data_IF_301139762903
#
_entry.id   IF_301139762903
#
_cell.length_a   1.000
_cell.length_b   1.000
_cell.length_c   1.000
_cell.angle_alpha   90.00
_cell.angle_beta   90.00
_cell.angle_gamma   90.00
#
_symmetry.space_group_name_H-M   'P 1'
#
loop_
_entity.id
_entity.type
_entity.pdbx_description
1 polymer ?
#
# COMPACT_ATOMS: atom_id res chain seq x y z
N UNK A 1 19.93 12.34 -30.44
CA UNK A 1 19.76 11.10 -31.14
C UNK A 1 17.93 10.44 -30.98
N UNK A 2 17.67 9.91 -32.16
CA UNK A 2 16.60 9.22 -31.49
C UNK A 2 15.66 8.50 -30.78
N UNK A 3 15.04 8.41 -29.79
CA UNK A 3 14.51 7.73 -28.66
C UNK A 3 14.67 6.39 -28.98
N UNK A 4 14.11 5.99 -30.51
CA UNK A 4 14.02 4.63 -31.20
C UNK A 4 15.08 4.38 -31.86
N UNK A 5 16.25 4.43 -31.74
CA UNK A 5 17.63 4.01 -32.25
C UNK A 5 17.72 2.55 -31.08
N UNK A 6 18.20 1.68 -31.56
CA UNK A 6 18.68 0.64 -30.72
C UNK A 6 19.65 0.69 -30.28
N UNK A 7 19.87 0.10 -29.10
CA UNK A 7 20.99 -0.27 -28.76
C UNK A 7 21.84 -1.56 -28.93
N UNK A 8 23.12 -1.50 -29.66
CA UNK A 8 22.98 -2.94 -30.40
C UNK A 8 22.20 -3.09 -31.30
N UNK A 9 21.74 -4.71 -31.21
CA UNK A 9 20.31 -5.10 -32.00
C UNK A 9 19.11 -5.22 -31.16
N UNK A 10 19.13 -4.58 -30.14
CA UNK A 10 17.91 -4.44 -29.51
C UNK A 10 17.32 -3.01 -29.33
N UNK A 11 16.00 -2.56 -29.28
CA UNK A 11 15.82 -1.68 -29.08
C UNK A 11 16.11 -1.34 -27.27
N UNK A 12 16.26 -0.09 -27.39
CA UNK A 12 16.86 0.82 -25.75
C UNK A 12 15.71 -0.17 -24.75
N UNK A 13 14.34 0.68 -25.02
CA UNK A 13 13.53 -0.19 -24.06
C UNK A 13 13.86 -1.50 -23.31
N UNK A 14 14.35 -2.05 -24.51
CA UNK A 14 13.91 -4.10 -24.38
C UNK A 14 14.89 -4.36 -22.97
N UNK A 15 16.23 -3.37 -23.34
CA UNK A 15 17.38 -3.50 -22.34
C UNK A 15 16.96 -3.00 -20.93
N UNK A 16 16.31 -2.05 -21.02
CA UNK A 16 15.88 -1.44 -19.65
C UNK A 16 14.88 -2.70 -19.16
N UNK A 17 14.33 -2.93 -19.74
CA UNK A 17 12.87 -3.77 -19.38
C UNK A 17 13.66 -5.00 -18.74
N UNK A 18 14.33 -5.58 -19.40
CA UNK A 18 15.30 -6.93 -18.96
C UNK A 18 16.14 -6.52 -18.35
N UNK A 19 16.58 -5.47 -17.69
CA UNK A 19 17.63 -4.82 -15.91
C UNK A 19 16.74 -4.71 -15.04
N UNK A 20 15.36 -4.19 -15.55
CA UNK A 20 14.55 -3.54 -14.26
C UNK A 20 13.70 -5.52 -13.83
N UNK A 21 13.53 -5.99 -14.80
CA UNK A 21 13.04 -7.19 -14.28
C UNK A 21 13.83 -8.12 -13.38
N UNK A 22 15.03 -8.09 -13.24
CA UNK A 22 15.93 -8.46 -12.78
C UNK A 22 16.32 -7.83 -11.28
N UNK A 23 15.55 -6.89 -10.90
CA UNK A 23 15.93 -5.83 -9.97
C UNK A 23 14.65 -5.88 -8.65
N UNK A 24 14.97 -5.61 -7.63
CA UNK A 24 14.06 -6.31 -6.57
C UNK A 24 12.87 -4.55 -6.29
N UNK A 25 11.94 -4.99 -5.73
CA UNK A 25 11.24 -4.02 -5.53
C UNK A 25 11.56 -3.20 -4.64
N UNK A 26 11.83 -1.66 -4.37
CA UNK A 26 12.16 -0.62 -3.87
C UNK A 26 13.51 -0.20 -4.19
N UNK A 27 14.69 -0.80 -4.95
CA UNK A 27 15.66 -0.39 -5.67
C UNK A 27 15.39 0.55 -6.42
N UNK A 28 16.62 1.18 -6.71
CA UNK A 28 16.42 2.45 -7.23
C UNK A 28 17.99 2.51 -8.51
N UNK A 29 17.07 2.72 -9.88
CA UNK A 29 17.81 2.70 -11.10
C UNK A 29 18.25 4.77 -11.36
N UNK A 30 19.33 4.62 -11.87
CA UNK A 30 19.86 6.06 -11.27
C UNK A 30 20.36 6.26 -13.33
N UNK A 31 20.21 7.62 -13.08
CA UNK A 31 20.38 8.37 -14.56
C UNK A 31 21.68 7.67 -15.19
N UNK A 32 22.95 7.61 -14.27
CA UNK A 32 24.02 7.17 -14.61
C UNK A 32 24.17 5.66 -14.83
N UNK A 33 23.19 5.04 -13.99
CA UNK A 33 23.30 3.30 -14.38
C UNK A 33 22.47 3.03 -15.75
N UNK A 34 21.26 3.54 -16.16
CA UNK A 34 20.61 4.04 -17.66
C UNK A 34 21.78 4.70 -19.02
N UNK A 35 22.59 5.35 -18.25
CA UNK A 35 24.00 5.67 -19.02
C UNK A 35 24.47 4.68 -19.36
N UNK A 36 25.34 4.13 -18.47
CA UNK A 36 25.73 2.79 -18.70
C UNK A 36 25.43 1.87 -19.50
N UNK A 37 23.97 1.05 -18.90
CA UNK A 37 23.51 0.68 -19.82
C UNK A 37 22.56 0.25 -21.25
N UNK A 38 22.81 1.88 -21.83
CA UNK A 38 22.36 2.50 -22.95
C UNK A 38 23.64 2.74 -23.89
N UNK A 39 24.45 3.29 -23.68
CA UNK A 39 25.80 3.75 -23.89
C UNK A 39 25.99 5.21 -24.15
N UNK A 40 24.57 5.75 -23.04
CA UNK A 40 24.13 7.38 -23.74
C UNK A 40 24.85 8.37 -22.58
N UNK A 41 25.23 9.64 -22.52
CA UNK A 41 25.22 10.68 -21.39
C UNK A 41 24.13 11.13 -20.85
N UNK A 42 24.34 11.00 -19.67
CA UNK A 42 23.34 11.15 -18.82
C UNK A 42 22.38 12.75 -18.86
N UNK A 43 23.20 13.35 -19.25
CA UNK A 43 22.79 15.20 -19.26
C UNK A 43 22.38 14.83 -20.66
N UNK A 44 23.20 15.21 -21.74
CA UNK A 44 22.89 15.55 -23.35
C UNK A 44 21.80 14.34 -23.65
N UNK A 45 21.37 13.42 -23.09
CA UNK A 45 20.41 11.92 -23.86
C UNK A 45 19.75 11.66 -23.22
N UNK A 46 19.41 12.89 -21.74
CA UNK A 46 18.71 12.45 -20.80
C UNK A 46 17.07 11.94 -20.99
N UNK A 47 16.94 12.92 -22.37
CA UNK A 47 15.72 12.59 -23.00
C UNK A 47 15.08 11.44 -23.56
N UNK A 48 16.03 11.30 -24.51
CA UNK A 48 15.90 9.82 -25.03
C UNK A 48 15.84 8.95 -23.89
N UNK A 49 17.00 8.79 -22.42
CA UNK A 49 16.41 7.74 -21.70
C UNK A 49 15.28 7.65 -21.32
N UNK A 50 14.85 8.77 -20.63
CA UNK A 50 13.47 9.17 -19.84
C UNK A 50 12.19 7.87 -20.79
N UNK A 51 12.55 8.67 -22.32
CA UNK A 51 11.62 7.92 -23.15
C UNK A 51 11.58 6.22 -23.41
N UNK A 52 12.78 5.95 -23.07
CA UNK A 52 12.87 4.24 -23.08
C UNK A 52 12.47 3.62 -22.19
N UNK A 53 12.24 4.54 -20.59
CA UNK A 53 12.38 4.10 -19.43
C UNK A 53 10.80 4.52 -19.67
N UNK A 54 10.09 5.19 -20.12
CA UNK A 54 8.48 5.14 -20.20
C UNK A 54 8.17 4.46 -20.69
N UNK A 55 8.35 3.72 -21.84
CA UNK A 55 8.04 2.57 -23.07
C UNK A 55 8.52 0.94 -21.90
N UNK A 56 9.49 0.72 -21.27
CA UNK A 56 10.33 0.25 -20.28
C UNK A 56 9.19 -0.07 -19.07
N UNK A 57 9.03 0.80 -18.66
CA UNK A 57 7.86 0.96 -17.12
C UNK A 57 6.62 0.76 -17.68
N UNK A 58 5.84 0.77 -18.70
CA UNK A 58 4.36 0.28 -19.07
C UNK A 58 4.88 -1.24 -19.37
N UNK A 59 5.72 -1.39 -20.48
CA UNK A 59 5.77 -3.42 -20.50
C UNK A 59 5.80 -3.99 -18.75
N UNK A 60 7.18 -3.22 -18.17
CA UNK A 60 6.93 -3.63 -16.45
C UNK A 60 5.80 -3.92 -15.99
N UNK A 61 4.48 -2.52 -15.77
CA UNK A 61 3.61 -2.75 -15.48
C UNK A 61 2.49 -3.94 -15.60
N UNK A 62 2.47 -4.07 -17.52
CA UNK A 62 1.64 -4.58 -18.07
C UNK A 62 1.76 -6.28 -17.60
N UNK A 63 3.13 -6.52 -17.83
CA UNK A 63 3.91 -8.13 -17.59
C UNK A 63 3.96 -8.81 -16.36
N UNK A 64 4.72 -7.78 -15.55
CA UNK A 64 5.60 -8.40 -14.34
C UNK A 64 4.70 -7.38 -13.50
N UNK A 65 3.58 -6.66 -13.67
CA UNK A 65 2.79 -6.17 -12.38
C UNK A 65 3.22 -4.86 -11.69
N UNK A 66 5.00 -4.36 -12.52
CA UNK A 66 5.73 -3.82 -11.62
C UNK A 66 5.75 -2.23 -11.90
N UNK A 67 5.42 -1.53 -11.06
CA UNK A 67 5.34 0.14 -11.50
C UNK A 67 6.28 0.71 -10.97
N UNK A 68 7.04 1.54 -12.33
CA UNK A 68 8.48 2.50 -11.81
C UNK A 68 7.97 3.83 -11.54
N UNK A 69 8.55 4.58 -10.22
CA UNK A 69 8.38 6.20 -9.88
C UNK A 69 9.31 6.74 -10.31
N UNK A 70 9.23 7.87 -10.84
CA UNK A 70 10.49 8.63 -11.18
C UNK A 70 10.93 9.62 -9.44
N UNK A 71 11.82 9.19 -9.55
CA UNK A 71 12.46 10.48 -8.43
C UNK A 71 13.34 11.78 -9.17
N UNK A 72 13.01 12.57 -8.78
CA UNK A 72 13.59 13.97 -9.36
C UNK A 72 15.05 14.03 -9.35
N UNK A 73 15.68 13.94 -10.52
CA UNK A 73 16.85 14.07 -11.05
C UNK A 73 17.79 13.04 -10.52
N UNK A 74 17.33 11.91 -9.88
CA UNK A 74 17.83 10.42 -9.53
C UNK A 74 17.72 9.78 -10.53
N UNK A 75 16.55 9.47 -10.84
CA UNK A 75 16.09 8.02 -11.51
C UNK A 75 15.10 7.65 -11.43
N UNK A 76 14.71 5.78 -11.14
CA UNK A 76 13.53 5.55 -11.25
C UNK A 76 13.59 4.41 -9.82
N UNK A 77 12.64 4.58 -9.50
CA UNK A 77 12.56 3.12 -7.85
C UNK A 77 11.51 2.33 -8.38
N UNK A 78 11.61 1.09 -8.63
CA UNK A 78 10.70 -0.07 -8.87
C UNK A 78 9.63 0.03 -7.27
N UNK A 79 8.76 0.28 -7.43
CA UNK A 79 7.42 0.64 -6.74
C UNK A 79 6.90 -0.70 -5.69
N UNK A 80 7.17 -1.01 -4.40
CA UNK A 80 6.61 -1.43 -3.34
C UNK A 80 4.84 -1.92 -3.64
N UNK A 81 4.03 -3.44 -3.81
CA UNK A 81 3.26 -3.56 -4.01
C UNK A 81 2.26 -3.01 -3.11
N UNK A 82 2.59 -2.33 -2.10
CA UNK A 82 1.72 -2.01 -1.37
C UNK A 82 1.45 -0.17 -1.61
N UNK A 83 2.37 0.09 -2.42
CA UNK A 83 2.16 1.37 -2.91
C UNK A 83 1.53 2.05 -3.99
N UNK A 84 1.20 0.65 -4.94
CA UNK A 84 0.26 0.79 -6.21
C UNK A 84 -0.62 1.97 -5.91
N UNK A 85 -1.38 1.21 -4.98
CA UNK A 85 -2.54 2.21 -4.84
C UNK A 85 -2.43 3.63 -4.37
N UNK A 86 -1.45 4.30 -3.93
CA UNK A 86 -0.87 5.99 -3.91
C UNK A 86 -0.94 5.67 -5.01
N UNK A 87 -0.29 5.59 -6.09
CA UNK A 87 0.19 5.66 -7.32
C UNK A 87 -1.03 5.78 -8.30
N UNK A 88 -2.02 4.98 -7.48
CA UNK A 88 -2.97 5.35 -8.57
C UNK A 88 -4.07 6.58 -8.36
N UNK A 89 -3.66 6.34 -6.88
CA UNK A 89 -4.62 7.68 -6.61
C UNK A 89 -3.98 9.36 -6.51
N UNK A 90 -2.43 9.16 -7.28
CA UNK A 90 -2.03 10.29 -7.75
C UNK A 90 -2.49 10.62 -9.51
N UNK A 91 -2.42 9.29 -10.04
CA UNK A 91 -2.68 9.20 -11.51
C UNK A 91 -4.51 9.88 -12.13
N UNK A 92 -4.80 9.48 -11.05
CA UNK A 92 -6.54 9.38 -11.33
C UNK A 92 -7.03 11.20 -10.60
N UNK A 93 -6.15 11.96 -9.70
CA UNK A 93 -5.79 12.89 -9.13
C UNK A 93 -5.43 14.04 -10.81
N UNK A 94 -4.55 13.33 -11.38
CA UNK A 94 -3.64 14.45 -12.49
C UNK A 94 -4.73 14.29 -13.69
N UNK A 95 -5.53 12.89 -13.61
CA UNK A 95 -6.56 12.96 -14.96
C UNK A 95 -7.73 14.26 -14.24
N UNK A 96 -8.10 13.87 -13.55
CA UNK A 96 -8.82 15.10 -13.24
C UNK A 96 -9.03 16.40 -13.17
N UNK A 97 -7.42 17.06 -13.18
CA UNK A 97 -7.17 18.22 -13.33
C UNK A 97 -7.17 18.51 -14.80
N UNK A 98 -6.73 17.04 -15.63
CA UNK A 98 -6.77 17.78 -17.26
C UNK A 98 -8.25 17.70 -17.55
N UNK A 99 -8.78 16.83 -17.50
CA UNK A 99 -10.68 16.81 -17.58
C UNK A 99 -10.57 18.63 -17.05
N UNK A 100 -10.41 19.19 -15.64
CA UNK A 100 -11.17 20.21 -15.82
C UNK A 100 -10.24 21.16 -16.53
N UNK A 101 -9.28 21.19 -17.08
CA UNK A 101 -8.86 22.00 -18.26
C UNK A 101 -9.42 21.91 -19.14
N UNK A 102 -9.45 20.92 -19.79
CA UNK A 102 -10.18 20.32 -20.88
C UNK A 102 -11.49 21.11 -20.99
N UNK A 103 -12.68 20.93 -19.83
CA UNK A 103 -13.55 21.69 -20.19
C UNK A 103 -13.27 22.77 -20.02
N UNK A 104 -12.38 24.16 -19.20
CA UNK A 104 -12.41 24.93 -19.37
C UNK A 104 -11.54 25.46 -20.81
N UNK A 105 -11.06 24.88 -21.30
CA UNK A 105 -10.61 25.33 -22.56
C UNK A 105 -11.78 25.29 -23.65
N UNK A 106 -12.66 24.19 -23.41
CA UNK A 106 -14.36 24.16 -24.16
C UNK A 106 -15.10 24.79 -23.79
N UNK A 107 -15.18 25.81 -22.99
CA UNK A 107 -16.19 26.64 -22.28
C UNK A 107 -15.36 27.97 -22.56
N UNK A 108 -14.34 28.79 -22.72
CA UNK A 108 -13.78 29.52 -22.78
C UNK A 108 -13.38 29.87 -24.05
N UNK A 109 -14.11 29.84 -24.78
CA UNK A 109 -14.24 30.19 -26.45
C UNK A 109 -14.87 31.37 -26.75
N UNK A 110 -14.35 32.38 -27.61
CA UNK A 110 -14.58 33.51 -28.12
C UNK A 110 -15.42 33.02 -29.73
N UNK A 111 -16.34 32.71 -29.30
CA UNK A 111 -17.74 32.80 -30.14
C UNK A 111 -17.80 33.64 -31.13
N UNK A 112 -17.81 34.83 -31.28
CA UNK A 112 -17.87 36.07 -32.47
C UNK A 112 -17.02 35.54 -33.23
N UNK A 113 -17.84 35.51 -34.97
CA UNK A 113 -17.81 35.53 -35.87
C UNK A 113 -17.55 33.94 -36.30
N UNK A 114 -17.71 32.68 -35.23
CA UNK A 114 -17.52 31.32 -35.64
C UNK A 114 -18.70 30.71 -36.47
N UNK A 115 -18.48 29.78 -36.88
CA UNK A 115 -19.19 28.61 -38.10
C UNK A 115 -20.53 28.52 -36.90
N UNK A 116 -21.65 28.36 -37.38
CA UNK A 116 -22.30 27.77 -36.57
C UNK A 116 -22.08 26.42 -36.06
N UNK A 117 -21.67 25.70 -36.56
CA UNK A 117 -21.62 23.84 -36.61
C UNK A 117 -20.38 23.58 -36.05
N UNK A 118 -19.00 24.50 -35.95
CA UNK A 118 -17.66 24.54 -35.00
C UNK A 118 -18.90 25.05 -33.55
N UNK A 119 -19.43 25.84 -33.29
CA UNK A 119 -19.64 26.15 -32.40
C UNK A 119 -20.79 25.15 -31.52
N UNK A 120 -21.74 24.48 -32.56
CA UNK A 120 -22.05 23.39 -31.73
C UNK A 120 -21.54 22.38 -31.14
N UNK A 121 -20.70 21.95 -31.89
CA UNK A 121 -19.84 20.83 -31.78
C UNK A 121 -18.64 21.12 -30.14
N UNK A 122 -18.35 22.77 -30.16
CA UNK A 122 -17.66 23.21 -28.77
C UNK A 122 -18.93 23.23 -27.64
N UNK A 123 -19.68 23.07 -27.52
CA UNK A 123 -21.47 22.85 -27.14
C UNK A 123 -21.55 21.61 -26.44
N UNK A 124 -21.39 20.48 -27.80
CA UNK A 124 -21.08 19.02 -27.48
C UNK A 124 -20.16 18.32 -26.76
N UNK A 125 -18.90 19.36 -26.86
CA UNK A 125 -17.69 18.77 -26.16
C UNK A 125 -17.89 19.36 -24.84
N UNK A 126 -18.32 20.52 -24.49
CA UNK A 126 -18.20 20.59 -23.34
C UNK A 126 -19.42 20.36 -22.09
N UNK A 127 -20.54 19.80 -22.80
CA UNK A 127 -21.37 19.21 -22.47
C UNK A 127 -20.77 17.51 -22.04
N UNK A 128 -19.89 17.36 -22.74
CA UNK A 128 -19.40 15.47 -22.29
C UNK A 128 -18.25 16.36 -21.24
N UNK A 129 -17.40 16.82 -21.25
CA UNK A 129 -16.69 17.10 -20.47
C UNK A 129 -17.60 17.56 -18.99
N UNK A 130 -18.80 18.31 -18.65
CA UNK A 130 -19.53 18.49 -17.55
C UNK A 130 -20.44 16.81 -17.20
N UNK A 131 -20.82 16.36 -17.73
CA UNK A 131 -21.35 15.08 -17.92
C UNK A 131 -20.15 14.05 -16.70
N UNK A 132 -19.12 14.21 -17.75
CA UNK A 132 -17.62 13.03 -16.97
C UNK A 132 -17.53 13.67 -15.54
N UNK A 133 -17.43 15.32 -15.53
CA UNK A 133 -16.87 15.50 -14.28
C UNK A 133 -17.61 15.00 -13.14
N UNK A 134 -19.31 15.31 -13.61
CA UNK A 134 -20.44 14.68 -12.73
C UNK A 134 -20.25 13.59 -12.15
N UNK A 135 -19.70 12.72 -13.14
CA UNK A 135 -19.67 11.07 -13.32
C UNK A 135 -18.82 11.19 -12.08
N UNK A 136 -16.98 11.51 -12.46
CA UNK A 136 -16.36 11.56 -11.42
C UNK A 136 -16.88 11.62 -10.25
N UNK A 137 -17.46 13.22 -9.86
CA UNK A 137 -17.87 13.19 -8.86
C UNK A 137 -19.05 11.99 -7.81
N UNK A 138 -19.36 11.47 -8.46
CA UNK A 138 -20.65 10.21 -8.14
C UNK A 138 -19.43 9.18 -7.63
N UNK A 139 -18.38 8.78 -8.47
CA UNK A 139 -17.59 7.82 -8.26
C UNK A 139 -16.66 8.15 -6.75
N UNK A 140 -15.77 9.58 -6.87
CA UNK A 140 -15.34 10.02 -5.50
C UNK A 140 -16.18 9.73 -4.19
N UNK A 141 -17.17 9.98 -4.22
CA UNK A 141 -18.14 9.92 -3.39
C UNK A 141 -18.29 8.19 -2.73
N UNK A 142 -18.79 7.28 -3.93
CA UNK A 142 -19.07 6.03 -3.64
C UNK A 142 -17.69 5.12 -2.89
N UNK A 143 -16.55 6.00 -3.64
CA UNK A 143 -15.04 5.57 -3.09
C UNK A 143 -14.97 5.78 -1.46
N UNK A 144 -15.25 7.17 -1.16
CA UNK A 144 -14.88 7.53 0.06
C UNK A 144 -16.17 6.73 0.98
N UNK A 145 -17.37 6.31 1.03
CA UNK A 145 -18.20 5.32 1.55
C UNK A 145 -17.47 3.85 1.87
N UNK A 146 -17.19 3.26 0.36
CA UNK A 146 -16.35 2.39 0.56
C UNK A 146 -15.16 1.75 1.52
N UNK A 147 -14.20 3.68 1.20
CA UNK A 147 -13.34 3.34 2.61
C UNK A 147 -14.01 3.84 3.77
N UNK A 148 -14.86 4.01 4.00
CA UNK A 148 -14.96 4.35 5.52
C UNK A 148 -15.43 2.96 5.93
N UNK A 149 -16.08 2.37 5.04
CA UNK A 149 -17.52 1.14 5.30
C UNK A 149 -16.32 0.06 6.10
N UNK A 150 -14.87 -0.36 5.06
CA UNK A 150 -13.58 -0.83 5.45
C UNK A 150 -13.07 -0.71 6.41
N UNK A 151 -12.99 0.64 6.58
CA UNK A 151 -12.43 1.30 8.10
C UNK A 151 -13.16 0.72 9.27
N UNK A 152 -14.28 0.58 9.10
CA UNK A 152 -15.21 0.46 9.91
C UNK A 152 -15.48 -0.97 10.58
N UNK A 153 -15.08 -1.95 9.28
CA UNK A 153 -15.24 -3.43 9.61
C UNK A 153 -13.87 -3.46 10.28
N UNK A 154 -12.91 -3.05 9.84
CA UNK A 154 -11.50 -3.28 10.30
C UNK A 154 -11.11 -3.12 11.67
N UNK A 155 -12.14 -2.09 12.48
CA UNK A 155 -12.08 -1.87 13.52
C UNK A 155 -13.28 -2.53 14.19
N UNK A 156 -14.11 -2.69 13.96
CA UNK A 156 -14.76 -3.47 14.56
C UNK A 156 -14.14 -4.86 14.78
N UNK A 157 -13.60 -5.56 13.58
CA UNK A 157 -13.06 -7.13 13.67
C UNK A 157 -11.60 -7.11 14.59
N UNK A 158 -11.30 -6.30 14.58
CA UNK A 158 -9.71 -5.20 15.83
C UNK A 158 -10.55 -5.52 17.22
N UNK A 159 -11.31 -5.15 17.77
CA UNK A 159 -12.29 -5.13 18.88
C UNK A 159 -12.32 -6.61 19.04
N UNK A 160 -13.71 -7.30 18.39
CA UNK A 160 -14.31 -8.50 18.50
C UNK A 160 -12.51 -9.58 18.65
N UNK A 161 -11.58 -9.00 18.18
CA UNK A 161 -10.07 -9.95 18.36
C UNK A 161 -9.44 -9.65 19.61
N UNK A 162 -9.73 -8.40 20.05
CA UNK A 162 -9.27 -8.04 21.50
C UNK A 162 -10.03 -8.39 22.37
N UNK A 163 -11.20 -8.75 22.38
CA UNK A 163 -12.42 -9.34 23.34
C UNK A 163 -12.20 -10.95 23.72
N UNK A 164 -11.56 -11.60 22.15
CA UNK A 164 -11.18 -13.01 22.57
C UNK A 164 -10.10 -12.99 23.13
N UNK A 165 -9.01 -12.24 22.96
CA UNK A 165 -7.73 -12.51 23.58
C UNK A 165 -8.06 -12.42 25.17
N UNK A 166 -8.71 -11.36 25.47
CA UNK A 166 -9.39 -10.89 26.65
C UNK A 166 -10.27 -11.49 27.65
N UNK A 167 -10.86 -12.63 27.01
CA UNK A 167 -11.69 -14.20 27.05
C UNK A 167 -10.56 -15.18 27.75
N UNK A 168 -9.79 -15.26 26.17
CA UNK A 168 -8.59 -16.51 26.69
C UNK A 168 -7.61 -16.10 28.04
N UNK A 169 -7.09 -14.82 28.49
CA UNK A 169 -6.94 -14.72 29.47
C UNK A 169 -7.78 -14.92 31.33
N UNK A 170 -9.09 -14.56 30.72
CA UNK A 170 -9.73 -14.59 31.85
C UNK A 170 -9.74 -16.35 31.94
N UNK A 171 -10.32 -17.33 31.09
CA UNK A 171 -10.12 -18.80 31.50
C UNK A 171 -8.79 -19.68 31.64
N UNK A 172 -7.69 -18.85 31.33
CA UNK A 172 -6.75 -19.14 32.40
C UNK A 172 -6.24 -18.86 33.71
N UNK A 173 -7.05 -17.64 34.14
CA UNK A 173 -6.78 -16.96 35.43
C UNK A 173 -8.07 -18.13 36.26
N UNK A 174 -8.87 -18.05 35.84
CA UNK A 174 -9.85 -19.27 36.63
C UNK A 174 -9.41 -20.39 36.83
N UNK A 175 -8.58 -21.12 35.59
CA UNK A 175 -8.44 -22.66 35.83
C UNK A 175 -6.93 -22.11 36.91
N UNK A 176 -5.94 -21.39 36.69
CA UNK A 176 -5.25 -21.37 37.67
C UNK A 176 -5.57 -20.70 39.10
N UNK A 177 -6.36 -20.19 39.34
CA UNK A 177 -7.42 -20.08 40.80
C UNK A 177 -8.39 -21.47 41.00
N UNK A 178 -8.93 -22.03 40.04
CA UNK A 178 -9.38 -23.36 40.49
C UNK A 178 -7.79 -24.53 40.87
N UNK A 179 -7.38 -24.68 39.78
CA UNK A 179 -6.11 -25.58 40.48
C UNK A 179 -5.65 -25.31 42.22
N UNK A 180 -4.97 -24.09 42.19
CA UNK A 180 -4.70 -23.42 43.51
C UNK A 180 -6.09 -24.08 44.18
N UNK A 181 -6.85 -24.10 44.30
CA UNK A 181 -8.03 -24.20 45.45
C UNK A 181 -8.16 -26.00 45.43
N UNK A 182 -8.09 -26.22 44.24
CA UNK A 182 -7.74 -27.73 44.22
C UNK A 182 -6.72 -28.63 45.09
N UNK A 183 -5.47 -27.76 45.29
CA UNK A 183 -4.13 -28.41 45.81
C UNK A 183 -4.25 -27.90 47.43
N UNK A 184 -5.38 -26.49 47.96
CA UNK A 184 -5.24 -26.76 49.09
C UNK A 184 -6.30 -27.38 49.56
N UNK A 185 -7.13 -27.78 48.88
CA UNK A 185 -8.33 -29.26 49.45
C UNK A 185 -7.79 -30.34 49.49
N UNK A 186 -6.33 -30.86 48.60
CA UNK A 186 -6.04 -31.51 48.76
C UNK A 186 -5.16 -31.92 50.12
N UNK A 187 -3.79 -30.77 50.54
CA UNK A 187 -3.60 -30.60 51.56
C UNK A 187 -4.19 -30.71 52.51
N UNK A 188 -5.33 -29.97 53.02
CA UNK A 188 -6.22 -30.12 53.86
C UNK A 188 -6.93 -31.65 54.41
N UNK A 189 -7.42 -32.22 53.22
CA UNK A 189 -7.55 -33.64 53.50
C UNK A 189 -6.63 -34.76 53.79
N UNK A 190 -5.38 -34.97 53.51
CA UNK A 190 -4.94 -35.91 53.16
C UNK A 190 -4.45 -36.45 54.96
N UNK A 191 -4.91 -37.54 55.03
CA UNK A 191 -4.68 -38.39 56.11
C UNK A 191 -3.52 -38.46 56.73
N UNK A 192 -2.86 -38.51 57.90
CA UNK A 192 -1.20 -38.39 58.34
C UNK A 192 -0.64 -37.01 57.97
N UNK A 193 -0.63 -35.82 57.64
CA UNK A 193 0.65 -35.17 58.18
C UNK A 193 -0.09 -34.29 59.25
N UNK A 194 0.68 -33.60 59.66
CA UNK A 194 0.56 -32.80 61.12
C UNK A 194 -0.16 -31.52 60.90
N UNK A 195 -0.11 -30.49 61.43
CA UNK A 195 -0.55 -29.11 61.77
C UNK A 195 0.28 -27.98 60.92
N UNK A 196 1.76 -28.77 61.70
CA UNK A 196 2.99 -27.93 61.15
C UNK A 196 3.45 -28.27 58.99
N UNK A 197 3.25 -29.99 59.47
CA UNK A 197 3.59 -30.12 57.89
C UNK A 197 2.41 -29.43 56.52
N UNK A 198 1.10 -29.12 56.97
CA UNK A 198 0.47 -28.86 56.28
C UNK A 198 0.59 -27.13 56.19
N UNK A 199 0.78 -26.78 57.16
CA UNK A 199 1.13 -24.94 56.90
C UNK A 199 2.71 -24.70 56.02
N UNK A 200 3.70 -25.20 56.20
CA UNK A 200 4.59 -25.68 55.34
C UNK A 200 4.20 -26.18 53.87
N UNK A 201 3.57 -26.74 53.34
CA UNK A 201 2.93 -27.32 52.09
C UNK A 201 2.13 -26.36 51.79
N UNK A 202 1.18 -25.68 52.46
CA UNK A 202 0.63 -24.33 51.54
C UNK A 202 1.17 -23.16 51.57
N UNK A 203 2.84 -22.73 52.06
CA UNK A 203 3.47 -21.96 52.20
C UNK A 203 3.84 -22.12 50.77
N UNK A 204 4.85 -23.82 50.70
CA UNK A 204 5.31 -23.78 49.40
C UNK A 204 4.63 -23.69 47.93
N UNK A 205 3.22 -24.29 48.22
CA UNK A 205 2.43 -24.17 47.05
C UNK A 205 1.88 -22.84 46.73
N UNK A 206 2.27 -21.73 47.41
CA UNK A 206 1.76 -20.40 47.71
C UNK A 206 3.24 -19.60 46.64
N UNK A 207 3.67 -19.68 47.16
CA UNK A 207 5.36 -19.47 46.74
C UNK A 207 6.00 -19.74 45.96
N UNK A 208 5.30 -21.02 45.01
CA UNK A 208 5.67 -21.40 43.44
C UNK A 208 4.84 -20.54 42.17
N UNK A 209 3.46 -20.23 43.05
CA UNK A 209 3.14 -19.64 41.79
C UNK A 209 3.44 -17.67 41.71
N UNK A 210 4.49 -17.41 42.46
CA UNK A 210 5.41 -15.81 42.41
C UNK A 210 6.68 -16.18 41.83
N UNK A 211 7.33 -16.92 40.59
CA UNK A 211 8.54 -17.21 40.40
C UNK A 211 7.79 -17.19 38.24
N UNK A 212 7.14 -17.41 38.26
CA UNK A 212 6.49 -17.98 37.01
C UNK A 212 6.39 -16.63 36.07
N UNK A 213 6.13 -15.43 36.61
CA UNK A 213 6.34 -14.18 35.93
C UNK A 213 7.51 -13.37 35.44
N UNK A 214 8.71 -14.00 35.53
CA UNK A 214 10.28 -13.20 34.90
C UNK A 214 10.89 -14.16 34.27
N UNK A 215 10.77 -14.22 32.87
CA UNK A 215 11.26 -14.25 32.03
C UNK A 215 10.60 -14.31 30.66
N UNK A 216 10.60 -12.95 30.03
CA UNK A 216 10.45 -12.88 28.74
C UNK A 216 10.72 -11.36 27.86
N UNK A 217 11.94 -10.92 28.15
CA UNK A 217 12.70 -9.98 26.81
C UNK A 217 12.36 -10.50 25.59
#
# INVERSE_FOLDING_TARGET
MSPFQPAGSEARWVTIYNHVTNMTTGDVVTYEDLGRLLDLHPEDDRHAMQMAVRRAAKESLLQDKRALEAIPNKGYRIVEPEEHLRLAKVQQKKSRRALVRGEQTATNVDFNGMDPEVRHAFEVVAQAFAMQQEFMRRMDVRQKRIEQAVAEVRNTKAEASDVEALQSRLDRLENLVENSDHAKRIVDGAPGLTAEQREQLRFLLTQDQGNGDGDAG
#
